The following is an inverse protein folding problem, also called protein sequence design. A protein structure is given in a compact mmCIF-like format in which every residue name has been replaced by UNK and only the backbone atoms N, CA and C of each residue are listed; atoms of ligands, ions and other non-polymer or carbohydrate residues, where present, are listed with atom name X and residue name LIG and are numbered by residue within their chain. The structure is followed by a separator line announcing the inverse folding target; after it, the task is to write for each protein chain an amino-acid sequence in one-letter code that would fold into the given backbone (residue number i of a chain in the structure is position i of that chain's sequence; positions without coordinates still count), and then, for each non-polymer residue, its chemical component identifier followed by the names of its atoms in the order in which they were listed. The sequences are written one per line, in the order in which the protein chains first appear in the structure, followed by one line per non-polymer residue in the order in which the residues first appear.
data_IF_143405776066
#
_entry.id   IF_143405776066
#
_cell.length_a   1.000
_cell.length_b   1.000
_cell.length_c   1.000
_cell.angle_alpha   90.00
_cell.angle_beta   90.00
_cell.angle_gamma   90.00
#
_symmetry.space_group_name_H-M   'P 1'
#
loop_
_entity.id
_entity.type
_entity.pdbx_description
1 polymer ?
#
# COMPACT_ATOMS: atom_id res chain seq x y z
N UNK A 1 -13.63 9.12 7.57
CA UNK A 1 -14.42 8.77 6.58
C UNK A 1 -13.95 8.10 4.94
N UNK A 2 -12.81 7.60 5.08
CA UNK A 2 -11.92 6.97 4.07
C UNK A 2 -12.26 5.52 3.75
N UNK A 3 -12.58 4.64 4.79
CA UNK A 3 -12.55 3.37 4.65
C UNK A 3 -13.66 2.65 4.32
N UNK A 4 -13.31 1.77 3.34
CA UNK A 4 -14.82 1.56 2.50
C UNK A 4 -15.43 -0.34 2.67
N UNK A 5 -14.11 -0.96 2.87
CA UNK A 5 -14.06 -2.33 2.37
C UNK A 5 -13.01 -3.04 3.04
N UNK A 6 -12.90 -3.94 3.58
CA UNK A 6 -11.51 -5.23 4.13
C UNK A 6 -12.17 -6.67 4.38
N UNK A 7 -11.27 -7.00 3.30
CA UNK A 7 -11.21 -8.52 3.61
C UNK A 7 -10.19 -9.33 4.04
N UNK A 8 -10.01 -10.20 5.22
CA UNK A 8 -8.63 -10.93 4.65
C UNK A 8 -8.92 -12.52 4.62
N UNK A 9 -8.04 -13.48 3.77
CA UNK A 9 -8.19 -14.74 3.64
C UNK A 9 -6.66 -15.37 3.34
N UNK A 10 -6.38 -16.62 3.99
CA UNK A 10 -5.54 -17.61 3.89
C UNK A 10 -5.73 -18.38 2.41
N UNK A 11 -4.42 -17.80 1.92
CA UNK A 11 -4.31 -18.30 0.63
C UNK A 11 -3.76 -19.81 0.44
N UNK A 12 -2.54 -20.39 1.70
CA UNK A 12 -1.73 -21.16 1.73
C UNK A 12 -1.62 -21.51 3.00
N UNK A 13 -2.11 -22.66 4.17
CA UNK A 13 -2.07 -23.74 3.32
C UNK A 13 -3.73 -24.10 2.94
N UNK A 14 -4.45 -23.63 3.22
CA UNK A 14 -6.32 -23.80 3.44
C UNK A 14 -6.17 -22.37 2.31
N UNK A 15 -7.43 -22.19 1.70
CA UNK A 15 -7.96 -21.14 0.63
C UNK A 15 -9.27 -20.53 1.76
N UNK A 16 -8.96 -19.92 2.48
CA UNK A 16 -10.56 -19.39 3.82
C UNK A 16 -10.32 -18.28 3.77
N UNK A 17 -11.94 -17.49 4.13
CA UNK A 17 -11.73 -16.12 4.30
C UNK A 17 -11.55 -16.89 6.22
N UNK A 18 -10.91 -15.64 6.58
CA UNK A 18 -10.38 -15.19 7.76
C UNK A 18 -11.05 -14.45 8.60
N UNK A 19 -11.40 -14.91 9.88
CA UNK A 19 -12.13 -13.60 10.91
C UNK A 19 -11.52 -12.58 11.72
N UNK A 20 -12.10 -11.66 11.71
CA UNK A 20 -11.44 -10.47 12.15
C UNK A 20 -12.54 -9.72 13.11
N UNK A 21 -11.37 -8.77 13.71
CA UNK A 21 -12.32 -8.01 14.62
C UNK A 21 -11.96 -6.15 14.13
N UNK A 22 -12.94 -5.58 14.00
CA UNK A 22 -12.90 -3.97 13.38
C UNK A 22 -12.74 -3.15 15.26
N UNK A 23 -12.10 -1.90 15.50
CA UNK A 23 -12.36 -1.24 16.05
C UNK A 23 -11.73 0.15 15.72
N UNK A 24 -12.58 1.05 16.10
CA UNK A 24 -12.06 2.59 15.69
C UNK A 24 -11.70 3.48 17.41
N UNK A 25 -10.68 4.37 17.00
CA UNK A 25 -10.22 5.37 18.21
C UNK A 25 -9.82 6.41 17.48
N UNK A 26 -10.28 7.77 17.46
CA UNK A 26 -10.26 8.61 16.60
C UNK A 26 -10.25 8.91 15.25
N UNK A 27 -9.08 8.72 15.08
CA UNK A 27 -8.40 8.87 13.50
C UNK A 27 -7.72 7.41 13.10
N UNK A 28 -7.91 6.34 13.83
CA UNK A 28 -7.35 4.98 13.61
C UNK A 28 -8.97 4.03 13.47
N UNK A 29 -8.64 3.23 11.85
CA UNK A 29 -9.13 2.22 12.26
C UNK A 29 -8.15 0.70 12.05
N UNK A 30 -8.53 -0.02 13.22
CA UNK A 30 -7.62 -1.12 13.48
C UNK A 30 -8.49 -2.27 13.16
N UNK A 31 -7.68 -3.52 12.37
CA UNK A 31 -7.93 -4.72 11.89
C UNK A 31 -7.82 -5.71 12.84
N UNK A 32 -7.74 -6.44 13.39
CA UNK A 32 -7.57 -7.61 14.31
C UNK A 32 -7.54 -8.82 13.92
N UNK A 33 -6.90 -9.14 12.66
CA UNK A 33 -7.52 -10.98 12.52
C UNK A 33 -6.88 -12.26 13.09
N UNK A 34 -7.86 -12.98 13.41
CA UNK A 34 -7.56 -14.35 13.69
C UNK A 34 -7.36 -15.09 13.02
N UNK A 35 -6.45 -16.11 13.20
CA UNK A 35 -5.55 -17.48 12.42
C UNK A 35 -4.70 -18.06 13.84
N UNK A 36 -5.47 -19.27 13.47
CA UNK A 36 -4.94 -20.49 14.53
C UNK A 36 -2.97 -20.70 13.69
N UNK A 37 -2.34 -20.82 14.43
CA UNK A 37 -1.34 -21.11 13.62
C UNK A 37 0.16 -21.66 14.79
N UNK A 38 0.95 -22.99 14.23
CA UNK A 38 1.80 -23.67 14.96
C UNK A 38 2.76 -24.41 14.32
N UNK A 39 4.01 -23.24 14.15
CA UNK A 39 5.31 -23.37 13.72
C UNK A 39 4.79 -23.91 12.07
N UNK A 40 4.56 -23.03 11.15
CA UNK A 40 4.45 -23.22 9.96
C UNK A 40 4.53 -22.50 9.06
N UNK A 41 4.50 -22.29 7.50
CA UNK A 41 4.15 -21.26 6.86
C UNK A 41 3.05 -20.70 6.43
N UNK A 42 2.65 -19.50 6.15
CA UNK A 42 1.32 -19.41 5.94
C UNK A 42 1.25 -18.30 4.88
N UNK A 43 0.40 -18.09 3.79
CA UNK A 43 0.09 -16.82 2.68
C UNK A 43 -1.09 -16.30 2.88
N UNK A 44 -1.00 -15.02 3.52
CA UNK A 44 -2.36 -14.41 3.90
C UNK A 44 -2.58 -13.05 2.48
N UNK A 45 -4.02 -13.00 2.29
CA UNK A 45 -4.39 -11.78 1.45
C UNK A 45 -5.20 -10.63 1.91
N UNK A 46 -4.91 -9.14 2.21
CA UNK A 46 -5.28 -8.24 3.33
C UNK A 46 -5.70 -7.65 1.85
N UNK A 47 -7.08 -7.79 1.18
CA UNK A 47 -7.60 -6.70 0.57
C UNK A 47 -8.46 -5.52 1.60
N UNK A 48 -8.45 -4.09 0.78
CA UNK A 48 -8.63 -3.03 0.95
C UNK A 48 -9.49 -2.34 0.63
N UNK A 49 -10.04 -1.03 0.58
CA UNK A 49 -10.81 0.00 -0.11
C UNK A 49 -10.55 1.10 0.77
N UNK A 50 -9.72 1.95 0.30
CA UNK A 50 -9.50 3.74 0.71
C UNK A 50 -10.49 4.31 -0.21
N UNK A 51 -11.19 5.68 0.16
CA UNK A 51 -11.30 6.43 -0.50
C UNK A 51 -10.49 8.05 -0.02
N UNK A 52 -10.47 9.08 -1.20
CA UNK A 52 -9.82 10.00 -1.15
C UNK A 52 -8.35 10.26 -0.42
N UNK A 53 -8.10 8.77 -1.60
CA UNK A 53 -6.17 8.65 -1.39
C UNK A 53 -4.96 9.30 -2.03
N UNK A 54 -5.67 10.44 -2.91
CA UNK A 54 -4.73 11.77 -3.87
C UNK A 54 -5.38 13.05 -2.95
N UNK A 55 -4.65 13.68 -2.99
CA UNK A 55 -4.81 15.28 -2.76
C UNK A 55 -4.33 15.40 -4.20
N UNK A 56 -5.45 16.89 -4.29
CA UNK A 56 -4.82 17.61 -5.57
C UNK A 56 -5.14 18.94 -5.28
N UNK A 57 -3.92 19.47 -6.05
CA UNK A 57 -3.37 21.00 -6.22
C UNK A 57 -3.76 21.54 -7.10
N UNK A 58 -3.29 22.49 -7.69
CA UNK A 58 -3.85 23.69 -8.82
C UNK A 58 -3.22 22.78 -10.32
N UNK A 59 -2.22 22.32 -10.16
CA UNK A 59 -1.18 22.12 -11.14
C UNK A 59 -0.23 20.44 -10.90
N UNK A 60 -0.89 19.89 -9.65
CA UNK A 60 0.13 18.45 -9.39
C UNK A 60 -1.44 17.87 -8.44
N UNK A 61 -1.04 16.35 -8.84
CA UNK A 61 -1.82 15.19 -7.75
C UNK A 61 -0.74 14.79 -6.78
N UNK A 62 -0.81 14.54 -5.61
CA UNK A 62 0.18 14.10 -4.89
C UNK A 62 -1.11 12.47 -4.49
N UNK A 63 -0.08 11.29 -4.50
CA UNK A 63 -0.30 10.11 -3.47
C UNK A 63 1.01 9.81 -2.38
N UNK A 64 0.21 10.04 -1.26
CA UNK A 64 1.24 9.60 -0.39
C UNK A 64 0.48 8.82 0.62
N UNK A 65 1.42 8.01 0.98
CA UNK A 65 1.29 6.67 1.74
C UNK A 65 2.25 6.02 2.73
N UNK A 66 2.18 5.86 4.15
CA UNK A 66 3.05 5.05 4.84
C UNK A 66 2.36 3.98 5.09
N UNK A 67 3.18 2.67 4.06
CA UNK A 67 3.04 1.35 3.98
C UNK A 67 3.15 0.57 5.61
N UNK A 68 4.43 1.02 6.21
CA UNK A 68 5.14 1.17 7.71
C UNK A 68 5.34 1.60 8.32
N UNK A 69 5.33 1.49 9.59
CA UNK A 69 5.79 2.94 10.92
C UNK A 69 6.59 2.04 11.94
N UNK A 70 6.88 2.69 12.82
CA UNK A 70 7.55 2.55 14.08
C UNK A 70 6.31 1.59 14.87
N UNK A 71 5.29 1.64 14.66
CA UNK A 71 3.84 0.93 15.15
C UNK A 71 4.57 -0.62 15.01
N UNK A 72 4.97 -0.72 13.56
CA UNK A 72 5.28 -2.52 13.22
C UNK A 72 6.37 -3.21 14.15
N UNK A 73 6.59 -4.22 15.06
CA UNK A 73 7.25 -4.56 15.76
C UNK A 73 7.87 -5.44 15.17
N UNK A 74 7.28 -6.05 13.73
CA UNK A 74 7.67 -7.16 13.36
C UNK A 74 8.87 -7.11 12.43
N UNK A 75 9.85 -7.68 12.32
CA UNK A 75 10.76 -7.84 11.28
C UNK A 75 10.34 -8.25 9.75
N UNK A 76 10.53 -7.45 8.35
CA UNK A 76 10.14 -7.94 7.50
C UNK A 76 11.17 -8.58 6.66
N UNK A 77 10.72 -9.76 5.81
CA UNK A 77 12.37 -10.19 5.05
C UNK A 77 12.70 -9.61 3.66
N UNK A 78 11.37 -8.96 3.13
CA UNK A 78 11.23 -8.65 1.60
C UNK A 78 9.94 -8.08 1.51
N UNK A 79 10.20 -6.74 1.18
CA UNK A 79 8.87 -5.57 0.94
C UNK A 79 9.12 -5.48 -0.23
N UNK A 80 7.88 -5.58 -1.34
CA UNK A 80 7.77 -4.80 -2.84
C UNK A 80 5.92 -4.17 -2.75
N UNK A 81 6.42 -3.10 -3.51
CA UNK A 81 4.90 -2.26 -3.61
C UNK A 81 5.04 -1.96 -4.54
N UNK A 82 3.85 -2.05 -5.27
CA UNK A 82 3.57 -2.11 -6.70
C UNK A 82 2.21 -0.96 -6.49
N UNK A 83 2.64 0.13 -7.31
CA UNK A 83 1.37 0.96 -7.54
C UNK A 83 1.30 1.10 -8.51
N UNK A 84 -0.30 1.39 -8.96
CA UNK A 84 -0.94 1.69 -10.55
C UNK A 84 -1.81 2.57 -9.96
N UNK A 85 -1.46 3.62 -11.01
CA UNK A 85 -2.03 4.58 -11.54
C UNK A 85 -3.09 4.74 -12.21
N UNK A 86 -4.67 5.24 -12.10
CA UNK A 86 -5.46 5.16 -12.82
C UNK A 86 -5.03 5.54 -13.97
N UNK A 87 -4.55 6.42 -15.16
CA UNK A 87 -4.43 6.50 -16.16
C UNK A 87 -3.77 5.31 -17.07
N UNK A 88 -4.47 5.47 -18.75
CA UNK A 88 -4.02 4.44 -19.43
C UNK A 88 -2.74 4.23 -19.84
N UNK A 89 -1.61 5.29 -19.65
CA UNK A 89 -0.53 5.52 -20.00
C UNK A 89 0.15 6.49 -19.37
N UNK A 90 1.03 6.03 -18.95
CA UNK A 90 1.46 6.37 -16.97
C UNK A 90 3.42 6.91 -18.20
N UNK A 91 3.94 8.09 -18.30
CA UNK A 91 4.95 8.78 -18.42
C UNK A 91 5.93 8.61 -17.22
N UNK A 92 6.46 8.13 -17.52
CA UNK A 92 8.25 8.29 -16.00
C UNK A 92 8.23 10.30 -16.23
N UNK A 93 8.56 10.63 -17.03
CA UNK A 93 8.93 11.78 -17.13
C UNK A 93 7.83 13.36 -16.25
N UNK A 94 6.16 12.54 -16.23
CA UNK A 94 5.49 13.29 -15.45
C UNK A 94 5.35 12.96 -14.05
N UNK A 95 6.38 12.28 -13.95
CA UNK A 95 6.28 11.80 -12.48
C UNK A 95 7.25 12.12 -11.29
N UNK A 96 6.86 12.57 -10.34
CA UNK A 96 7.77 12.81 -9.50
C UNK A 96 7.60 11.74 -7.87
N UNK A 97 8.96 10.91 -8.37
CA UNK A 97 8.49 9.67 -7.38
C UNK A 97 9.80 10.00 -6.04
N UNK A 98 9.09 9.89 -4.94
CA UNK A 98 10.07 9.64 -3.41
C UNK A 98 9.62 8.53 -2.38
N UNK A 99 10.96 8.02 -2.55
CA UNK A 99 10.65 6.54 -1.80
C UNK A 99 12.14 6.95 -0.37
N UNK A 100 10.98 6.54 0.42
CA UNK A 100 11.58 6.70 2.08
C UNK A 100 11.32 5.37 2.87
N UNK A 101 12.78 5.17 3.45
CA UNK A 101 12.58 4.15 4.64
C UNK A 101 14.38 3.74 4.15
N UNK A 102 14.65 2.27 4.72
CA UNK A 102 16.10 2.18 4.54
C UNK A 102 16.57 2.53 3.36
N UNK A 103 18.26 2.51 3.32
CA UNK A 103 19.29 3.06 2.83
C UNK A 103 19.55 2.33 1.17
N UNK A 104 18.88 1.13 0.94
CA UNK A 104 18.84 0.02 -0.16
C UNK A 104 17.60 -0.05 -0.79
N UNK A 105 16.99 0.68 -0.25
CA UNK A 105 15.48 0.96 -0.73
C UNK A 105 15.49 1.18 -2.75
N UNK A 106 14.54 0.58 -3.15
CA UNK A 106 14.77 0.94 -4.72
C UNK A 106 13.86 1.07 -5.46
N UNK A 107 13.59 2.61 -6.33
CA UNK A 107 12.33 2.71 -6.98
C UNK A 107 12.89 2.45 -8.36
N UNK A 108 11.60 1.95 -9.23
CA UNK A 108 11.38 1.27 -10.42
C UNK A 108 10.36 2.22 -11.23
N UNK A 109 10.36 2.04 -11.97
CA UNK A 109 8.35 2.15 -13.21
C UNK A 109 8.88 1.08 -14.42
N UNK A 110 8.29 0.28 -14.41
CA UNK A 110 8.09 -1.24 -15.43
C UNK A 110 7.21 -0.86 -16.55
N UNK A 111 7.72 -1.39 -17.55
CA UNK A 111 6.97 -0.83 -18.62
C UNK A 111 5.73 -1.09 -19.22
N UNK A 112 5.06 -1.75 -18.19
CA UNK A 112 3.40 -1.32 -17.87
C UNK A 112 3.14 -0.10 -16.88
N UNK A 113 4.05 1.01 -16.76
CA UNK A 113 3.53 2.06 -16.02
C UNK A 113 3.81 1.52 -14.78
N UNK A 114 3.59 0.43 -13.60
CA UNK A 114 3.78 0.63 -12.40
C UNK A 114 4.98 1.26 -11.91
N UNK A 115 4.64 1.62 -10.78
CA UNK A 115 5.38 2.15 -9.91
C UNK A 115 5.95 1.18 -8.48
N UNK A 116 7.20 0.71 -8.76
CA UNK A 116 7.25 -0.39 -7.87
C UNK A 116 8.59 -0.05 -6.96
N UNK A 117 8.45 -0.24 -5.27
CA UNK A 117 8.82 -0.16 -4.37
C UNK A 117 9.96 -1.16 -3.80
N UNK A 118 11.15 -1.57 -3.72
CA UNK A 118 11.59 -2.70 -3.67
C UNK A 118 12.63 -2.36 -1.89
N UNK A 119 12.25 -3.07 -0.92
CA UNK A 119 13.22 -2.77 0.44
C UNK A 119 13.49 -4.73 0.27
N UNK A 120 15.31 -5.15 0.45
CA UNK A 120 15.61 -6.24 1.26
C UNK A 120 15.72 -5.89 2.84
N UNK A 121 14.69 -6.55 3.68
CA UNK A 121 14.94 -6.41 4.89
C UNK A 121 14.22 -5.14 5.77
N UNK A 122 12.93 -5.40 6.37
CA UNK A 122 12.69 -3.93 6.97
C UNK A 122 12.88 -4.34 8.77
N UNK A 123 13.86 -3.68 9.09
CA UNK A 123 13.89 -3.88 10.88
C UNK A 123 12.66 -3.69 11.44
N UNK A 124 12.48 -4.37 12.73
CA UNK A 124 11.74 -4.01 13.42
C UNK A 124 11.33 -2.34 13.56
N UNK A 125 10.43 -1.46 13.73
CA UNK A 125 10.02 0.09 14.27
C UNK A 125 10.38 0.91 13.06
N UNK A 126 11.03 0.65 11.81
CA UNK A 126 11.44 0.87 10.52
C UNK A 126 10.39 1.38 9.83
N UNK A 127 10.25 2.73 8.89
CA UNK A 127 9.06 2.80 7.93
C UNK A 127 9.82 2.80 6.70
N UNK A 128 8.67 2.39 6.05
CA UNK A 128 8.39 2.84 4.88
C UNK A 128 7.51 3.15 3.74
N UNK A 129 7.46 4.48 2.84
CA UNK A 129 6.64 5.31 2.54
C UNK A 129 6.69 5.38 0.92
N UNK A 130 5.88 6.16 0.14
CA UNK A 130 5.86 6.15 -1.29
C UNK A 130 5.00 7.54 -1.22
N UNK A 131 6.06 8.93 -1.82
CA UNK A 131 5.33 9.99 -2.27
C UNK A 131 5.18 10.28 -3.75
N UNK A 132 4.39 10.06 -4.45
CA UNK A 132 3.90 10.50 -5.75
C UNK A 132 3.36 11.69 -6.16
N UNK A 133 3.79 12.36 -7.00
CA UNK A 133 3.08 14.03 -7.92
C UNK A 133 3.26 13.16 -9.30
N UNK A 134 1.65 13.44 -9.45
CA UNK A 134 1.43 13.08 -11.13
C UNK A 134 0.24 14.10 -11.27
N UNK A 135 -0.17 14.17 -12.86
CA UNK A 135 -0.93 14.84 -13.36
C UNK A 135 -1.78 14.72 -12.60
N UNK A 136 -3.04 16.12 -13.07
CA UNK A 136 -4.19 15.83 -12.24
C UNK A 136 -5.24 15.08 -13.05
N UNK A 137 -4.82 14.90 -14.70
CA UNK A 137 -5.50 14.80 -15.58
C UNK A 137 -5.44 12.64 -15.40
N UNK A 138 -4.53 11.93 -14.54
CA UNK A 138 -4.87 11.03 -14.81
C UNK A 138 -5.89 10.63 -13.93
N UNK A 139 -6.50 11.56 -12.68
CA UNK A 139 -7.38 11.37 -11.73
C UNK A 139 -8.71 11.26 -12.77
N UNK A 140 -8.95 11.99 -13.84
CA UNK A 140 -9.64 12.88 -14.35
C UNK A 140 -10.53 12.04 -15.67
N UNK A 141 -10.19 10.43 -15.60
CA UNK A 141 -10.53 9.61 -16.17
C UNK A 141 -11.01 8.58 -15.56
N UNK A 142 -10.98 8.33 -14.75
CA UNK A 142 -11.85 7.14 -13.85
C UNK A 142 -13.08 7.44 -13.51
N UNK A 143 -14.24 7.21 -14.00
CA UNK A 143 -15.74 7.70 -14.08
C UNK A 143 -16.27 7.61 -12.47
N UNK A 144 -16.80 8.87 -12.30
CA UNK A 144 -17.30 9.07 -11.07
C UNK A 144 -18.37 8.07 -10.93
N UNK A 145 -18.32 7.21 -10.20
CA UNK A 145 -19.00 6.70 -9.29
C UNK A 145 -20.07 7.07 -8.10
#
# INVERSE_FOLDING_TARGET
DGFKYFKASEYFPEDKELEYTQSLAADMVTYKIYDKSSNERKLFLLEYQLKNVATLYNDTAEFYWKFFDESNTSPIGHIKIEIELPAAEVSAEELKIFGHGPLDGKVSIREDGKIVYEVDGLSSREMVEARILFPIRYLLLVPRK
#
